data_IF_860462310084
#
_entry.id   IF_860462310084
#
_cell.length_a   1.000
_cell.length_b   1.000
_cell.length_c   1.000
_cell.angle_alpha   90.00
_cell.angle_beta   90.00
_cell.angle_gamma   90.00
#
_symmetry.space_group_name_H-M   'P 1'
#
loop_
_entity.id
_entity.type
_entity.pdbx_description
1 polymer ?
#
# COMPACT_ATOMS: atom_id res chain seq x y z
N UNK A 1 8.01 5.73 10.99
CA UNK A 1 8.05 5.75 12.25
C UNK A 1 7.50 4.27 13.24
N UNK A 2 7.96 4.38 14.22
CA UNK A 2 7.52 3.04 14.74
C UNK A 2 7.29 4.10 16.51
N UNK A 3 6.18 3.04 16.45
CA UNK A 3 5.52 3.47 17.90
C UNK A 3 4.81 2.53 18.86
N UNK A 4 5.42 2.90 20.10
CA UNK A 4 5.56 1.94 21.04
C UNK A 4 4.84 2.38 22.42
N UNK A 5 4.14 1.24 23.31
CA UNK A 5 3.40 1.56 24.62
C UNK A 5 4.57 0.96 25.23
N UNK A 6 4.85 1.66 26.58
CA UNK A 6 5.82 1.17 27.40
C UNK A 6 5.14 -0.05 28.50
N UNK A 7 5.54 -0.22 29.58
CA UNK A 7 5.13 -1.32 30.71
C UNK A 7 4.67 0.32 31.64
N UNK A 8 5.04 1.19 31.91
CA UNK A 8 4.21 2.65 32.66
C UNK A 8 3.62 2.87 31.96
N UNK A 9 2.60 2.71 30.57
CA UNK A 9 2.21 3.49 29.69
C UNK A 9 2.03 4.46 29.04
N UNK A 10 3.76 5.14 28.94
CA UNK A 10 3.99 6.35 28.23
C UNK A 10 4.49 5.26 26.83
N UNK A 11 4.36 6.23 26.32
CA UNK A 11 4.19 6.03 24.62
C UNK A 11 5.63 6.54 24.18
N UNK A 12 6.44 5.94 23.49
CA UNK A 12 7.35 5.93 23.35
C UNK A 12 7.65 6.19 21.69
N UNK A 13 8.45 7.01 20.55
CA UNK A 13 8.72 6.23 19.25
C UNK A 13 10.10 6.89 18.63
N UNK A 14 10.14 5.61 17.80
CA UNK A 14 11.55 5.90 16.57
C UNK A 14 11.17 6.23 15.33
N UNK A 15 12.25 7.46 14.74
CA UNK A 15 11.94 7.71 13.68
C UNK A 15 13.37 7.46 12.82
N UNK A 16 13.15 6.74 11.71
CA UNK A 16 14.15 6.36 11.25
C UNK A 16 14.26 7.32 9.68
N UNK A 17 15.00 8.09 9.27
CA UNK A 17 15.18 8.71 7.61
C UNK A 17 16.45 7.80 6.97
N UNK A 18 15.92 7.76 5.81
CA UNK A 18 16.76 7.20 5.05
C UNK A 18 17.76 8.28 3.78
N UNK A 19 18.80 7.94 3.43
CA UNK A 19 19.25 8.35 2.04
C UNK A 19 19.60 7.70 1.07
N UNK A 20 19.35 7.57 -0.42
CA UNK A 20 19.57 6.79 -0.97
C UNK A 20 18.89 5.33 -1.03
N UNK A 21 17.70 5.32 -0.28
CA UNK A 21 17.12 3.87 0.07
C UNK A 21 17.27 3.10 1.20
N UNK A 22 18.51 4.18 1.74
CA UNK A 22 19.36 3.28 3.30
C UNK A 22 18.83 4.12 4.17
N UNK A 23 18.86 3.67 5.61
CA UNK A 23 18.30 3.78 6.43
C UNK A 23 19.74 4.53 7.38
N UNK A 24 19.62 6.13 7.34
CA UNK A 24 21.08 6.57 8.03
C UNK A 24 20.37 7.42 8.60
N UNK A 25 19.99 7.81 9.17
CA UNK A 25 19.51 8.26 10.53
C UNK A 25 18.90 7.99 11.69
N UNK A 26 18.61 7.90 12.34
CA UNK A 26 17.63 7.73 13.52
C UNK A 26 17.26 8.23 14.90
N UNK A 27 15.74 9.33 15.06
CA UNK A 27 15.51 9.64 16.22
C UNK A 27 15.01 9.20 17.29
N UNK A 28 15.25 9.15 18.00
CA UNK A 28 14.73 8.66 19.77
C UNK A 28 13.65 9.52 20.08
N UNK A 29 12.76 9.25 20.41
CA UNK A 29 11.87 10.23 20.87
C UNK A 29 12.44 10.25 22.50
N UNK A 30 12.53 9.01 23.35
CA UNK A 30 13.00 8.89 24.86
C UNK A 30 13.51 9.74 25.23
N UNK A 31 14.72 9.58 24.85
CA UNK A 31 15.90 10.11 24.75
C UNK A 31 15.98 11.47 24.20
N UNK A 32 15.16 11.86 23.28
CA UNK A 32 15.36 13.33 22.19
C UNK A 32 16.88 13.29 21.91
N UNK A 33 17.44 11.74 21.29
CA UNK A 33 18.60 11.54 20.70
C UNK A 33 18.61 11.34 19.42
N UNK A 34 19.81 11.96 18.29
CA UNK A 34 20.34 11.24 17.10
C UNK A 34 20.98 10.53 16.89
N UNK A 35 20.68 9.20 16.48
CA UNK A 35 22.06 8.42 16.34
C UNK A 35 22.22 8.34 14.83
N UNK A 36 22.58 8.44 14.03
CA UNK A 36 23.82 8.57 12.81
C UNK A 36 24.11 6.67 12.54
N UNK A 37 23.20 5.91 11.46
CA UNK A 37 23.69 4.73 11.79
C UNK A 37 24.51 4.48 10.78
N UNK A 38 24.76 5.16 9.31
CA UNK A 38 25.96 5.30 8.19
C UNK A 38 26.51 6.44 8.34
N UNK A 39 27.77 6.48 7.58
CA UNK A 39 28.22 7.97 6.96
C UNK A 39 27.40 9.09 6.54
N UNK A 40 26.32 8.56 5.49
CA UNK A 40 25.65 9.42 4.72
C UNK A 40 24.58 10.27 5.73
N UNK A 41 24.21 9.29 6.75
CA UNK A 41 23.53 10.11 7.66
C UNK A 41 23.82 11.69 8.61
N UNK A 42 25.30 11.56 8.16
CA UNK A 42 25.48 12.86 8.96
C UNK A 42 25.16 13.91 8.47
N UNK A 43 25.22 13.91 7.09
CA UNK A 43 24.54 14.80 6.12
C UNK A 43 23.00 15.35 6.52
N UNK A 44 22.31 14.68 6.73
CA UNK A 44 20.52 14.57 7.80
C UNK A 44 20.79 15.02 9.08
N UNK A 45 21.14 14.76 9.76
CA UNK A 45 21.44 15.13 11.58
C UNK A 45 22.07 16.47 11.13
N UNK A 46 23.31 16.50 10.29
CA UNK A 46 23.09 18.22 10.34
C UNK A 46 22.02 19.09 9.27
N UNK A 47 21.33 18.89 8.94
CA UNK A 47 19.87 19.70 8.75
C UNK A 47 18.54 19.19 9.29
N UNK A 48 17.96 18.00 9.64
CA UNK A 48 17.23 18.06 10.62
C UNK A 48 17.39 18.15 12.04
N UNK A 49 18.57 17.90 12.66
CA UNK A 49 18.65 17.99 13.91
C UNK A 49 19.18 19.67 14.48
N UNK A 50 19.29 20.65 13.10
CA UNK A 50 19.48 21.82 13.35
C UNK A 50 18.08 22.11 13.69
N UNK A 51 17.04 22.29 12.81
CA UNK A 51 16.11 22.39 12.56
C UNK A 51 14.88 21.99 14.10
N UNK A 52 14.60 23.20 15.04
CA UNK A 52 14.00 23.17 16.22
C UNK A 52 12.77 23.29 15.98
N UNK A 53 12.12 23.16 14.77
CA UNK A 53 10.93 22.75 14.49
C UNK A 53 10.66 21.32 14.39
N UNK A 54 11.43 20.64 13.72
CA UNK A 54 11.47 19.39 13.12
C UNK A 54 11.36 18.29 14.48
N UNK A 55 12.74 19.19 15.35
CA UNK A 55 12.96 18.10 16.36
C UNK A 55 11.61 18.19 17.30
N UNK A 56 11.23 19.24 17.68
CA UNK A 56 10.28 19.82 18.19
C UNK A 56 8.35 18.48 17.63
N UNK A 57 8.59 18.87 16.33
CA UNK A 57 7.37 17.85 15.15
C UNK A 57 7.45 16.23 15.84
N UNK A 58 8.99 15.86 15.34
CA UNK A 58 9.13 14.21 15.97
C UNK A 58 8.71 14.08 17.11
N UNK A 59 8.88 15.39 18.26
CA UNK A 59 8.60 14.88 20.10
C UNK A 59 6.90 15.19 20.49
N UNK A 60 6.34 15.76 19.84
CA UNK A 60 5.05 16.24 19.46
C UNK A 60 3.72 14.92 19.07
N UNK A 61 4.45 14.35 17.71
CA UNK A 61 3.68 13.35 17.22
C UNK A 61 3.84 11.79 17.49
N UNK A 62 5.48 12.16 18.40
CA UNK A 62 5.66 10.43 19.10
C UNK A 62 5.06 10.66 20.59
N UNK A 63 4.63 11.43 21.05
CA UNK A 63 3.82 11.71 22.83
C UNK A 63 2.39 11.62 22.39
N UNK A 64 1.79 12.57 21.36
CA UNK A 64 0.45 12.57 21.44
C UNK A 64 -0.32 12.08 20.15
N UNK A 65 0.02 11.95 19.02
CA UNK A 65 -0.47 11.07 18.07
C UNK A 65 -0.15 10.02 17.78
N UNK A 66 1.22 9.27 17.96
CA UNK A 66 1.25 7.95 18.72
C UNK A 66 0.49 7.53 19.02
N UNK A 67 -0.13 7.92 20.61
CA UNK A 67 -0.49 7.20 21.41
C UNK A 67 -1.89 7.20 20.88
N UNK A 68 -2.99 7.59 20.21
CA UNK A 68 -3.66 7.90 19.40
C UNK A 68 -4.03 7.26 18.20
N UNK A 69 -3.06 6.98 17.55
CA UNK A 69 -2.89 5.80 16.31
C UNK A 69 -2.70 4.44 16.83
N UNK A 70 -2.06 4.62 18.17
CA UNK A 70 -1.40 3.01 18.58
C UNK A 70 -3.02 2.43 19.24
N UNK A 71 -4.13 3.53 20.15
CA UNK A 71 -4.88 2.68 20.22
C UNK A 71 -6.19 2.73 19.53
N UNK A 72 -6.10 3.41 18.38
CA UNK A 72 -6.85 3.55 16.75
C UNK A 72 -6.63 2.16 16.48
N UNK A 73 -5.20 1.80 16.56
CA UNK A 73 -5.12 0.35 15.50
C UNK A 73 -5.23 -0.84 16.28
N UNK A 74 -5.27 -1.19 17.64
CA UNK A 74 -4.85 -1.59 18.24
C UNK A 74 -6.63 -2.48 18.95
N UNK A 75 -7.32 -1.14 19.51
CA UNK A 75 -8.55 -1.43 19.99
C UNK A 75 -9.58 -2.12 18.71
N UNK A 76 -9.67 -1.97 17.27
CA UNK A 76 -10.01 -3.11 16.69
C UNK A 76 -9.74 -4.55 16.68
N UNK A 77 -8.26 -4.54 16.59
CA UNK A 77 -7.44 -5.85 16.58
C UNK A 77 -7.92 -6.24 17.83
N UNK A 78 -8.36 -6.03 18.32
CA UNK A 78 -8.24 -6.72 20.35
C UNK A 78 -9.80 -7.19 20.09
N UNK A 79 -11.04 -6.51 19.57
CA UNK A 79 -11.96 -7.31 18.70
C UNK A 79 -12.15 -8.32 17.92
N UNK A 80 -11.22 -8.60 16.87
CA UNK A 80 -11.28 -9.39 15.70
C UNK A 80 -10.12 -10.49 16.46
N UNK A 81 -9.12 -10.32 17.54
CA UNK A 81 -8.37 -11.19 18.24
C UNK A 81 -9.07 -12.49 19.65
N UNK A 82 -10.22 -11.33 19.98
CA UNK A 82 -10.95 -11.96 20.87
C UNK A 82 -12.47 -12.61 20.45
N UNK A 83 -12.66 -12.31 19.26
CA UNK A 83 -13.30 -13.36 18.23
C UNK A 83 -12.16 -14.81 18.08
N UNK A 84 -12.20 -15.31 18.60
CA UNK A 84 -11.81 -17.04 18.60
C UNK A 84 -12.92 -17.63 17.44
N UNK A 85 -12.65 -16.93 16.33
CA UNK A 85 -13.70 -17.80 15.28
C UNK A 85 -12.39 -19.24 15.03
N UNK A 86 -12.82 -20.65 15.54
CA UNK A 86 -12.26 -21.54 14.51
C UNK A 86 -11.59 -20.87 13.39
N UNK A 87 -10.41 -21.20 13.18
CA UNK A 87 -10.13 -20.87 11.72
C UNK A 87 -10.64 -21.38 10.85
N UNK A 88 -11.41 -19.94 10.06
CA UNK A 88 -12.30 -20.11 9.12
C UNK A 88 -11.71 -21.10 8.20
N UNK A 89 -12.10 -22.37 7.42
CA UNK A 89 -11.49 -23.09 6.54
C UNK A 89 -11.66 -22.36 5.29
N UNK A 90 -10.65 -22.02 5.04
CA UNK A 90 -10.01 -21.01 4.01
C UNK A 90 -11.07 -21.31 2.78
N UNK A 91 -12.01 -20.79 2.41
CA UNK A 91 -12.92 -21.49 1.61
C UNK A 91 -12.04 -20.98 0.30
N UNK A 92 -11.30 -22.03 -0.31
CA UNK A 92 -10.28 -22.20 -1.36
C UNK A 92 -10.48 -20.80 -1.72
N UNK A 93 -9.33 -20.01 -1.17
CA UNK A 93 -8.98 -19.07 -2.25
C UNK A 93 -7.70 -20.04 -3.48
N UNK A 94 -8.40 -19.82 -4.48
CA UNK A 94 -7.63 -20.58 -5.69
C UNK A 94 -6.42 -19.40 -5.83
N UNK A 95 -5.33 -20.35 -5.48
CA UNK A 95 -3.97 -19.84 -5.75
C UNK A 95 -3.84 -18.79 -6.53
N UNK A 96 -2.92 -17.37 -6.37
CA UNK A 96 -2.95 -16.46 -7.15
C UNK A 96 -2.71 -17.13 -8.76
N UNK A 97 -2.07 -18.12 -8.91
CA UNK A 97 -1.33 -19.13 -10.18
C UNK A 97 -2.62 -19.78 -10.90
N UNK A 98 -3.32 -19.96 -9.81
CA UNK A 98 -4.99 -20.40 -10.70
C UNK A 98 -6.12 -18.65 -11.53
N UNK A 99 -5.82 -17.72 -10.58
CA UNK A 99 -6.39 -17.02 -10.93
C UNK A 99 -5.67 -16.18 -12.03
N UNK A 100 -4.28 -16.17 -12.31
CA UNK A 100 -3.18 -16.37 -13.42
C UNK A 100 -3.73 -16.83 -14.87
N UNK A 101 -3.78 -18.13 -14.44
CA UNK A 101 -4.21 -19.23 -15.37
C UNK A 101 -5.51 -19.00 -15.91
N UNK A 102 -6.30 -18.55 -15.22
CA UNK A 102 -7.76 -18.37 -15.81
C UNK A 102 -7.82 -17.28 -16.57
N UNK A 103 -6.94 -15.86 -16.29
CA UNK A 103 -6.85 -14.64 -17.11
C UNK A 103 -6.39 -15.23 -18.36
N UNK A 104 -5.27 -16.29 -18.40
CA UNK A 104 -4.34 -15.99 -19.45
C UNK A 104 -5.22 -16.97 -20.56
N UNK A 105 -6.22 -18.22 -19.98
CA UNK A 105 -7.12 -19.15 -20.51
C UNK A 105 -8.21 -17.72 -21.75
N UNK A 106 -9.02 -16.93 -20.98
CA UNK A 106 -9.66 -16.33 -21.20
C UNK A 106 -9.34 -15.08 -22.38
N UNK A 107 -7.99 -14.54 -22.23
CA UNK A 107 -7.41 -13.88 -22.98
C UNK A 107 -6.92 -14.56 -24.78
N UNK A 108 -6.33 -16.11 -24.47
CA UNK A 108 -6.18 -16.51 -25.25
C UNK A 108 -7.76 -16.95 -26.59
N UNK A 109 -8.78 -17.24 -25.72
CA UNK A 109 -9.87 -17.48 -26.23
C UNK A 109 -10.62 -16.10 -26.82
N UNK A 110 -10.58 -15.54 -26.46
CA UNK A 110 -10.73 -14.00 -26.79
C UNK A 110 -10.03 -13.33 -28.20
N UNK A 111 -8.48 -13.66 -28.23
CA UNK A 111 -7.82 -13.24 -28.96
C UNK A 111 -7.28 -14.07 -30.73
N UNK A 112 -7.64 -15.23 -30.09
CA UNK A 112 -7.55 -16.16 -31.14
C UNK A 112 -9.28 -17.02 -31.66
N UNK A 113 -10.19 -16.94 -30.36
CA UNK A 113 -11.56 -17.51 -30.74
C UNK A 113 -12.59 -16.43 -31.42
N UNK A 114 -12.18 -15.43 -31.30
CA UNK A 114 -13.36 -13.91 -31.68
C UNK A 114 -12.96 -14.04 -33.08
N UNK A 115 -11.23 -13.51 -33.60
CA UNK A 115 -11.19 -13.81 -35.25
C UNK A 115 -11.22 -14.71 -36.06
N UNK A 116 -11.69 -16.24 -35.47
CA UNK A 116 -11.49 -17.66 -35.96
C UNK A 116 -13.03 -17.54 -36.17
N UNK A 117 -14.14 -16.98 -35.42
CA UNK A 117 -16.01 -16.43 -35.16
C UNK A 117 -15.65 -15.60 -36.34
N UNK A 118 -14.99 -14.70 -36.48
CA UNK A 118 -15.54 -14.03 -37.78
C UNK A 118 -15.16 -13.96 -38.90
N UNK A 119 -13.89 -14.84 -38.87
CA UNK A 119 -13.28 -15.47 -39.81
C UNK A 119 -14.47 -16.44 -41.13
N UNK A 120 -14.54 -17.12 -39.74
CA UNK A 120 -16.28 -18.31 -40.48
C UNK A 120 -17.74 -17.69 -40.27
N UNK A 121 -18.30 -16.61 -40.22
CA UNK A 121 -18.95 -15.62 -40.22
C UNK A 121 -19.95 -15.38 -39.72
N UNK A 122 -20.12 -16.33 -38.37
CA UNK A 122 -20.99 -17.07 -37.63
C UNK A 122 -21.28 -15.10 -36.12
N UNK A 123 -20.55 -14.61 -36.42
CA UNK A 123 -21.56 -13.19 -35.63
C UNK A 123 -21.49 -12.15 -36.67
N UNK A 124 -22.62 -12.64 -37.43
CA UNK A 124 -22.91 -11.16 -38.60
C UNK A 124 -24.42 -10.51 -37.97
N UNK A 125 -24.21 -9.71 -37.47
CA UNK A 125 -25.27 -8.55 -37.11
C UNK A 125 -25.76 -7.54 -37.79
N UNK A 126 -26.39 -7.24 -39.21
CA UNK A 126 -26.98 -6.17 -39.40
C UNK A 126 -26.62 -4.94 -40.05
N UNK A 127 -26.31 -5.14 -41.50
CA UNK A 127 -26.43 -3.93 -41.93
C UNK A 127 -27.56 -2.98 -42.13
N UNK A 128 -27.91 -2.24 -41.81
CA UNK A 128 -29.04 -1.73 -41.58
C UNK A 128 -28.44 0.04 -42.18
N UNK A 129 -29.93 0.64 -42.84
CA UNK A 129 -30.01 1.59 -43.61
C UNK A 129 -28.87 2.02 -44.82
N UNK A 130 -29.54 2.18 -46.09
CA UNK A 130 -30.54 2.98 -46.29
C UNK A 130 -29.94 4.93 -47.17
N UNK A 131 -29.80 4.77 -48.29
CA UNK A 131 -30.00 5.53 -49.50
C UNK A 131 -30.71 7.47 -48.70
N UNK A 132 -29.53 7.76 -49.25
CA UNK A 132 -29.56 9.77 -49.41
C UNK A 132 -28.92 9.69 -50.44
N UNK A 133 -28.83 9.74 -51.76
CA UNK A 133 -28.98 10.44 -52.72
C UNK A 133 -28.23 11.95 -52.27
N UNK A 134 -27.40 12.28 -53.60
CA UNK A 134 -27.07 13.67 -54.30
C UNK A 134 -26.02 14.46 -53.59
N UNK A 135 -24.89 14.26 -53.96
CA UNK A 135 -24.07 15.51 -53.82
C UNK A 135 -22.76 15.74 -54.51
N UNK A 136 -22.63 15.92 -56.11
CA UNK A 136 -21.91 16.79 -56.88
C UNK A 136 -20.13 16.55 -57.13
N UNK A 137 -20.02 16.18 -58.14
CA UNK A 137 -19.75 16.69 -59.47
C UNK A 137 -19.87 15.73 -60.32
#
# INVERSE_FOLDING_TARGET
MMCKEESNGHTSASWEFGLRGKKSLRFDSKNRNWTVLHNEGTLLKKTLARDRAMTYLLIRTSVGDCRKWLKEVLCPQDEILSTKVPPLQSSTILSYTEIIILIISVFFCISIGIPVLWKLGIVGGEKQAGLWLLGRT
#
